data_IF_138521892453
#
_entry.id   IF_138521892453
#
_cell.length_a   1.000
_cell.length_b   1.000
_cell.length_c   1.000
_cell.angle_alpha   90.00
_cell.angle_beta   90.00
_cell.angle_gamma   90.00
#
_symmetry.space_group_name_H-M   'P 1'
#
loop_
_entity.id
_entity.type
_entity.pdbx_description
1 polymer ?
#
# COMPACT_ATOMS: atom_id res chain seq x y z
N UNK A 1 9.06 -39.42 -11.31
CA UNK A 1 8.06 -38.94 -10.80
C UNK A 1 8.02 -37.46 -10.78
N UNK A 2 7.37 -36.56 -11.40
CA UNK A 2 7.47 -35.24 -11.56
C UNK A 2 6.65 -34.62 -9.85
N UNK A 3 8.05 -34.02 -9.20
CA UNK A 3 7.30 -33.30 -8.10
C UNK A 3 6.07 -31.98 -8.74
N UNK A 4 4.66 -32.34 -7.90
CA UNK A 4 3.98 -31.64 -8.19
C UNK A 4 4.54 -30.09 -7.48
N UNK A 5 4.92 -29.39 -7.96
CA UNK A 5 5.31 -27.84 -7.56
C UNK A 5 3.98 -27.57 -6.87
N UNK A 6 4.01 -27.28 -5.64
CA UNK A 6 2.89 -26.81 -5.04
C UNK A 6 2.69 -25.59 -5.58
N UNK A 7 1.23 -25.35 -6.11
CA UNK A 7 0.92 -23.60 -6.67
C UNK A 7 1.08 -23.03 -5.70
N UNK A 8 1.29 -21.55 -5.80
CA UNK A 8 1.54 -20.73 -4.79
C UNK A 8 0.31 -19.98 -4.68
N UNK A 9 -0.05 -20.11 -3.02
CA UNK A 9 -1.22 -19.65 -2.53
C UNK A 9 -1.26 -18.22 -1.96
N UNK A 10 -1.66 -17.37 -2.26
CA UNK A 10 -2.15 -15.79 -2.35
C UNK A 10 -3.17 -15.28 -1.70
N UNK A 11 -3.22 -14.71 -0.22
CA UNK A 11 -4.37 -14.07 0.19
C UNK A 11 -4.33 -12.73 0.00
N UNK A 12 -5.03 -11.91 -0.60
CA UNK A 12 -5.13 -10.48 -1.53
C UNK A 12 -6.36 -9.96 0.28
N UNK A 13 -6.08 -9.52 0.40
CA UNK A 13 -6.44 -8.14 1.71
C UNK A 13 -7.05 -6.73 0.69
N UNK A 14 -8.00 -6.36 0.67
CA UNK A 14 -8.28 -5.16 0.27
C UNK A 14 -10.30 -4.57 0.28
N UNK A 15 -10.40 -3.64 0.36
CA UNK A 15 -11.36 -2.96 0.14
C UNK A 15 -11.85 -1.81 -0.86
N UNK A 16 -10.79 -1.89 -1.93
CA UNK A 16 -10.90 -0.78 -3.05
C UNK A 16 -11.01 -1.53 -4.46
N UNK A 17 -11.55 -0.96 -5.45
CA UNK A 17 -11.70 -1.69 -6.75
C UNK A 17 -10.91 -1.19 -7.50
N UNK A 18 -9.96 -0.01 -7.06
CA UNK A 18 -8.45 0.08 -7.49
C UNK A 18 -7.34 -1.27 -7.81
N UNK A 19 -7.53 -1.71 -6.82
CA UNK A 19 -7.01 -2.81 -7.05
C UNK A 19 -6.81 -3.83 -8.04
N UNK A 20 -8.06 -4.23 -8.02
CA UNK A 20 -8.63 -5.35 -9.40
C UNK A 20 -7.89 -5.72 -10.43
N UNK A 21 -7.14 -4.68 -11.09
CA UNK A 21 -6.01 -4.80 -12.04
C UNK A 21 -4.68 -5.69 -11.75
N UNK A 22 -4.61 -5.58 -10.48
CA UNK A 22 -3.41 -6.09 -9.80
C UNK A 22 -3.97 -7.95 -9.71
N UNK A 23 -4.92 -7.76 -8.74
CA UNK A 23 -5.83 -9.32 -8.68
C UNK A 23 -6.47 -9.91 -9.94
N UNK A 24 -6.48 -9.37 -10.65
CA UNK A 24 -6.45 -10.20 -12.13
C UNK A 24 -5.47 -10.53 -12.60
N UNK A 25 -4.18 -9.66 -12.31
CA UNK A 25 -3.30 -10.22 -13.22
C UNK A 25 -2.41 -11.44 -12.56
N UNK A 26 -2.76 -11.48 -10.55
CA UNK A 26 -2.41 -12.25 -10.00
C UNK A 26 -2.94 -13.83 -10.15
N UNK A 27 -4.10 -13.91 -10.71
CA UNK A 27 -5.41 -14.73 -10.63
C UNK A 27 -4.34 -15.63 -11.96
N UNK A 28 -3.46 -14.96 -12.53
CA UNK A 28 -2.76 -16.18 -13.83
C UNK A 28 -1.83 -16.51 -13.90
N UNK A 29 -1.17 -16.17 -11.93
CA UNK A 29 0.00 -16.80 -11.71
C UNK A 29 -0.14 -17.50 -10.63
N UNK A 30 -1.14 -17.28 -9.68
CA UNK A 30 -1.82 -17.86 -8.24
C UNK A 30 -2.64 -18.52 -7.98
N UNK A 31 -2.92 -19.45 -6.89
CA UNK A 31 -4.21 -19.62 -6.42
C UNK A 31 -4.43 -18.33 -5.52
N UNK A 32 -5.00 -17.64 -5.72
CA UNK A 32 -5.51 -16.06 -5.01
C UNK A 32 -7.11 -16.31 -4.40
N UNK A 33 -7.41 -15.60 -3.03
CA UNK A 33 -7.84 -15.71 -2.61
C UNK A 33 -8.44 -14.48 -2.11
N UNK A 34 -9.74 -13.42 -2.44
CA UNK A 34 -9.65 -11.81 -2.02
C UNK A 34 -10.80 -11.97 -1.16
N UNK A 35 -10.36 -11.00 -0.15
CA UNK A 35 -10.54 -11.09 1.51
C UNK A 35 -10.90 -9.37 1.53
N UNK A 36 -11.83 -9.39 2.01
CA UNK A 36 -12.32 -7.83 2.01
C UNK A 36 -13.39 -7.17 4.02
N UNK A 37 -13.00 -8.71 4.38
CA UNK A 37 -13.51 -8.61 6.46
C UNK A 37 -12.00 -8.56 6.69
N UNK A 38 -13.01 -7.85 8.19
CA UNK A 38 -12.01 -8.05 9.21
C UNK A 38 -11.41 -9.85 8.97
N UNK A 39 -9.57 -9.74 9.04
CA UNK A 39 -8.85 -10.92 9.00
C UNK A 39 -8.97 -11.67 10.28
N UNK A 40 -9.42 -13.53 10.43
CA UNK A 40 -9.48 -13.64 11.29
C UNK A 40 -8.08 -15.27 10.86
N UNK A 41 -8.10 -15.76 12.77
CA UNK A 41 -7.17 -16.95 12.45
C UNK A 41 -7.85 -17.96 11.29
N UNK A 42 -9.22 -18.20 11.70
CA UNK A 42 -9.65 -19.70 10.65
C UNK A 42 -9.70 -19.44 9.27
N UNK A 43 -9.45 -18.49 8.63
CA UNK A 43 -9.29 -18.08 7.18
C UNK A 43 -7.97 -18.14 6.55
N UNK A 44 -7.08 -17.68 7.91
CA UNK A 44 -5.70 -17.78 7.48
C UNK A 44 -5.21 -19.40 7.80
N UNK A 45 -5.79 -19.87 8.39
CA UNK A 45 -6.06 -21.71 8.31
C UNK A 45 -6.21 -22.60 7.15
N UNK A 46 -7.48 -22.46 6.72
CA UNK A 46 -8.15 -22.43 5.65
C UNK A 46 -7.55 -22.39 4.81
N UNK A 47 -6.84 -21.16 4.26
CA UNK A 47 -6.50 -20.79 3.15
C UNK A 47 -4.57 -21.42 3.26
N UNK A 48 -4.30 -21.15 4.45
CA UNK A 48 -2.43 -21.58 4.83
C UNK A 48 -1.64 -20.56 3.68
N UNK A 49 -2.18 -19.41 3.25
CA UNK A 49 -1.33 -18.72 2.23
C UNK A 49 -0.51 -18.52 2.28
N UNK A 50 0.78 -18.60 1.28
CA UNK A 50 2.38 -18.64 1.37
C UNK A 50 2.85 -17.37 1.42
N UNK A 51 1.99 -16.16 0.99
CA UNK A 51 2.05 -14.88 1.54
C UNK A 51 0.54 -14.10 1.30
N UNK A 52 0.83 -13.09 2.02
CA UNK A 52 -0.57 -12.59 2.40
C UNK A 52 -0.07 -11.08 1.92
N UNK A 53 -1.03 -10.09 0.69
CA UNK A 53 -1.09 -8.91 0.08
C UNK A 53 -1.89 -8.07 1.39
N UNK A 54 -1.83 -7.03 1.68
CA UNK A 54 -2.67 -5.88 2.02
C UNK A 54 -2.54 -5.10 0.95
N UNK A 55 -3.64 -4.63 0.40
CA UNK A 55 -3.55 -3.17 -0.71
C UNK A 55 -4.64 -2.51 -0.59
N UNK A 56 -4.92 -1.87 -0.11
CA UNK A 56 -5.89 -0.82 0.27
C UNK A 56 -7.11 -1.25 1.35
N UNK A 57 -6.13 -2.25 2.02
CA UNK A 57 -7.38 -2.77 2.98
C UNK A 57 -7.39 -2.15 4.57
N UNK A 58 -8.47 -1.73 5.00
CA UNK A 58 -9.00 -1.15 5.66
C UNK A 58 -8.79 -1.62 7.10
N UNK A 59 -8.96 -2.45 7.79
CA UNK A 59 -8.69 -3.53 9.17
C UNK A 59 -7.26 -3.53 9.40
N UNK A 60 -6.83 -3.63 10.79
CA UNK A 60 -5.32 -3.66 11.37
C UNK A 60 -5.44 -5.10 11.21
N UNK A 61 -3.98 -5.42 11.15
CA UNK A 61 -3.47 -7.13 11.06
C UNK A 61 -3.03 -7.16 12.24
N UNK A 62 -3.40 -8.63 13.36
CA UNK A 62 -3.38 -8.37 14.45
C UNK A 62 -1.81 -9.48 14.50
N UNK A 63 -0.99 -8.61 15.45
CA UNK A 63 0.62 -8.99 15.86
C UNK A 63 0.38 -10.83 15.86
N UNK A 64 -0.68 -11.65 16.45
CA UNK A 64 -0.38 -13.06 16.19
C UNK A 64 -0.57 -13.80 15.08
N UNK A 65 -0.76 -12.95 13.59
CA UNK A 65 -0.53 -13.76 12.43
C UNK A 65 0.55 -12.66 12.25
N UNK A 66 1.30 -12.24 11.80
CA UNK A 66 2.45 -11.47 11.60
C UNK A 66 3.17 -12.69 12.01
N UNK A 67 3.03 -13.29 13.51
CA UNK A 67 4.59 -14.06 13.62
C UNK A 67 4.40 -15.65 12.59
N UNK A 68 3.12 -16.13 12.19
CA UNK A 68 3.22 -17.11 11.84
C UNK A 68 2.95 -16.90 9.56
N UNK A 69 3.04 -15.76 9.08
CA UNK A 69 2.61 -15.45 8.34
C UNK A 69 3.58 -14.31 7.42
N UNK A 70 3.59 -14.50 6.00
CA UNK A 70 4.38 -13.27 5.30
C UNK A 70 3.82 -12.26 4.85
N UNK A 71 3.56 -11.09 5.24
CA UNK A 71 2.48 -10.18 5.02
C UNK A 71 3.27 -9.08 4.67
N UNK A 72 2.99 -8.54 3.25
CA UNK A 72 3.25 -7.61 2.71
C UNK A 72 2.45 -6.39 2.66
N UNK A 73 2.80 -5.03 2.69
CA UNK A 73 1.78 -3.69 2.62
C UNK A 73 2.06 -3.00 1.05
N UNK A 74 0.85 -2.92 -0.06
CA UNK A 74 1.12 -1.65 -1.11
C UNK A 74 0.63 -0.62 -0.79
N UNK A 75 1.66 0.48 -0.60
CA UNK A 75 1.72 1.61 0.49
C UNK A 75 1.87 2.74 -0.88
N UNK A 76 0.88 3.69 -0.95
CA UNK A 76 1.17 4.68 -2.09
C UNK A 76 1.55 6.13 -1.87
N UNK A 77 2.86 5.75 -0.81
CA UNK A 77 3.73 7.12 -0.26
C UNK A 77 5.05 6.49 -0.40
N UNK A 78 5.72 7.69 -0.35
CA UNK A 78 7.47 7.41 -0.08
C UNK A 78 7.62 7.19 1.53
N UNK A 79 7.54 5.89 1.71
CA UNK A 79 7.82 6.37 3.49
C UNK A 79 9.42 6.27 4.01
N UNK A 80 9.73 6.57 4.78
CA UNK A 80 8.83 7.02 5.99
C UNK A 80 7.47 7.80 6.14
N UNK A 81 7.90 8.62 4.87
CA UNK A 81 6.74 10.20 4.70
C UNK A 81 5.67 9.54 4.89
N UNK A 82 4.56 10.25 5.24
CA UNK A 82 3.06 9.63 4.98
C UNK A 82 2.51 8.54 5.35
N UNK A 83 2.79 8.03 6.42
CA UNK A 83 2.27 6.76 7.17
C UNK A 83 0.52 7.10 7.11
N UNK A 84 0.24 5.65 7.30
CA UNK A 84 -1.48 5.82 7.41
C UNK A 84 -2.45 6.04 6.39
N UNK A 85 -3.17 7.44 7.20
CA UNK A 85 -4.40 7.59 5.52
C UNK A 85 -4.07 8.35 5.02
N UNK A 86 -5.08 9.03 3.38
CA UNK A 86 -4.35 9.31 2.55
C UNK A 86 -3.18 10.37 2.02
N UNK A 87 -1.89 9.46 2.34
CA UNK A 87 -0.56 9.79 1.74
C UNK A 87 -0.72 10.21 0.34
N UNK A 88 -1.16 10.11 0.18
CA UNK A 88 -1.08 11.05 -1.95
C UNK A 88 -1.38 12.77 -1.58
N UNK A 89 -2.51 13.00 -0.57
CA UNK A 89 -2.76 14.48 -0.07
C UNK A 89 -1.58 14.65 0.43
N UNK A 90 -1.25 13.83 1.53
CA UNK A 90 -0.42 14.74 2.67
C UNK A 90 0.99 14.84 2.09
N UNK A 91 1.34 14.18 1.44
CA UNK A 91 2.33 14.52 0.40
C UNK A 91 2.49 15.80 -0.41
N UNK A 92 1.54 16.19 -0.76
CA UNK A 92 1.50 17.77 -1.05
C UNK A 92 1.18 18.41 0.05
N UNK A 93 0.58 18.70 1.29
CA UNK A 93 0.17 19.04 2.03
C UNK A 93 1.63 20.03 3.12
N UNK A 94 2.58 18.30 2.72
CA UNK A 94 3.58 18.34 3.71
C UNK A 94 4.91 18.63 2.82
N UNK A 95 4.93 18.67 1.42
CA UNK A 95 5.54 19.05 0.41
C UNK A 95 7.25 17.52 0.86
N UNK A 96 6.42 16.86 0.96
CA UNK A 96 7.29 15.67 1.15
C UNK A 96 7.87 14.41 -0.30
N UNK A 97 8.72 14.02 -0.02
CA UNK A 97 9.14 12.98 -1.60
C UNK A 97 7.39 11.93 -1.62
N UNK A 98 7.27 12.56 -3.19
CA UNK A 98 6.44 11.42 -4.11
C UNK A 98 6.55 10.19 -4.11
N UNK A 99 5.66 9.23 -3.98
CA UNK A 99 6.23 7.73 -4.60
C UNK A 99 5.56 6.53 -3.98
N UNK A 100 6.06 5.27 -4.27
CA UNK A 100 5.13 4.23 -3.58
C UNK A 100 6.41 3.27 -3.17
N UNK A 101 5.55 2.88 -2.15
CA UNK A 101 6.40 1.60 -1.09
C UNK A 101 5.75 0.15 -1.14
N UNK A 102 6.88 -0.77 -1.48
CA UNK A 102 6.14 -2.08 -1.07
C UNK A 102 6.96 -2.86 0.04
N UNK A 103 6.42 -3.24 1.78
CA UNK A 103 7.16 -3.28 2.67
C UNK A 103 6.32 -4.21 3.57
N UNK A 104 7.12 -4.76 4.59
CA UNK A 104 6.78 -5.72 5.63
C UNK A 104 5.62 -5.04 6.69
N UNK A 105 4.33 -5.90 6.60
CA UNK A 105 3.79 -5.44 7.41
C UNK A 105 4.42 -5.46 9.16
N UNK A 106 4.24 -4.64 10.25
CA UNK A 106 4.69 -4.94 11.20
C UNK A 106 3.32 -4.33 12.39
N UNK A 107 4.10 -4.55 13.49
CA UNK A 107 2.79 -3.79 14.85
C UNK A 107 2.47 -2.39 14.55
N UNK A 108 3.68 -1.61 14.06
CA UNK A 108 2.54 -0.22 14.01
C UNK A 108 1.73 -0.12 12.40
N UNK A 109 1.35 1.01 12.07
CA UNK A 109 1.14 1.24 11.06
C UNK A 109 2.02 2.04 9.76
N UNK A 110 1.77 1.00 8.76
CA UNK A 110 3.20 1.30 7.65
C UNK A 110 4.49 1.66 8.16
N UNK A 111 4.84 0.64 9.45
CA UNK A 111 5.99 0.78 10.43
C UNK A 111 6.99 0.25 9.64
N UNK A 112 6.72 -0.98 8.94
CA UNK A 112 7.57 -2.29 8.54
C UNK A 112 8.53 -1.43 7.59
N UNK A 113 9.53 -2.61 7.64
CA UNK A 113 10.88 -2.60 6.89
C UNK A 113 10.66 -2.41 5.14
N UNK A 114 11.32 -1.76 4.50
CA UNK A 114 10.92 -2.11 3.15
C UNK A 114 11.70 -2.59 2.40
N UNK A 115 10.81 -3.58 1.57
CA UNK A 115 11.31 -3.98 0.48
C UNK A 115 11.59 -3.56 -0.90
N UNK A 116 10.69 -2.75 -1.57
CA UNK A 116 10.99 -2.09 -2.91
C UNK A 116 10.39 -0.91 -2.81
N UNK A 117 10.79 0.23 -3.14
CA UNK A 117 10.62 1.47 -3.27
C UNK A 117 10.91 2.18 -4.64
N UNK A 118 9.71 3.34 -4.83
CA UNK A 118 10.13 4.09 -6.24
C UNK A 118 9.90 5.12 -5.98
N UNK A 119 10.45 6.38 -6.39
CA UNK A 119 10.27 7.54 -6.24
C UNK A 119 8.92 7.83 -7.50
N UNK A 120 7.82 8.67 -7.51
CA UNK A 120 7.03 8.91 -8.77
C UNK A 120 6.86 9.93 -8.51
N UNK A 121 7.38 11.45 -9.96
CA UNK A 121 7.20 12.77 -10.17
C UNK A 121 5.62 12.83 -10.60
N UNK A 122 5.14 13.73 -9.59
CA UNK A 122 3.53 14.21 -9.89
C UNK A 122 3.41 15.52 -9.55
N UNK A 123 2.75 16.29 -10.60
CA UNK A 123 2.38 17.68 -10.97
C UNK A 123 1.39 18.38 -9.83
N UNK A 124 1.60 19.17 -9.20
CA UNK A 124 0.45 20.60 -8.68
C UNK A 124 -0.46 20.51 -9.64
N UNK A 125 -0.92 20.93 -10.84
CA UNK A 125 -1.10 21.30 -11.64
C UNK A 125 -2.20 19.84 -11.94
N UNK A 126 -1.76 18.59 -12.05
CA UNK A 126 -3.06 17.41 -11.64
C UNK A 126 -4.01 17.95 -10.76
N UNK A 127 -4.83 16.93 -10.56
CA UNK A 127 -5.87 16.91 -9.05
C UNK A 127 -5.50 15.55 -8.72
N UNK A 128 -5.99 15.47 -7.39
CA UNK A 128 -5.80 14.21 -6.03
C UNK A 128 -6.17 13.17 -6.73
N UNK A 129 -7.55 13.28 -7.38
CA UNK A 129 -7.96 12.36 -8.04
C UNK A 129 -6.70 11.49 -9.25
N UNK A 130 -6.08 11.97 -9.91
CA UNK A 130 -5.30 11.92 -11.15
C UNK A 130 -4.12 11.34 -10.97
N UNK A 131 -3.38 12.06 -9.54
CA UNK A 131 -2.42 11.86 -8.99
C UNK A 131 -2.35 10.36 -7.73
N UNK A 132 -3.78 10.07 -7.38
CA UNK A 132 -3.98 8.96 -6.82
C UNK A 132 -4.40 8.10 -7.93
N UNK A 133 -4.38 7.55 -9.07
CA UNK A 133 -4.62 6.96 -9.67
C UNK A 133 -3.15 6.28 -10.33
N UNK A 134 -1.98 7.84 -10.89
CA UNK A 134 -0.74 7.55 -11.25
C UNK A 134 0.04 6.62 -10.04
N UNK A 135 -0.33 7.42 -8.69
CA UNK A 135 0.59 6.06 -7.46
C UNK A 135 -0.30 5.11 -7.76
N UNK A 136 -1.10 4.32 -7.90
CA UNK A 136 -1.98 3.06 -7.88
C UNK A 136 -1.63 2.68 -9.55
N UNK A 137 -0.97 3.02 -10.46
CA UNK A 137 -0.19 2.58 -11.77
C UNK A 137 0.70 2.27 -11.22
N UNK A 138 1.75 3.16 -10.26
CA UNK A 138 2.91 2.97 -10.13
C UNK A 138 3.38 1.57 -9.06
N UNK A 139 2.80 1.45 -8.07
CA UNK A 139 2.99 0.64 -6.87
C UNK A 139 2.58 -0.75 -7.83
N UNK A 140 1.55 -0.88 -8.71
CA UNK A 140 1.22 -2.17 -9.27
C UNK A 140 1.88 -2.44 -10.28
N UNK A 141 3.22 -1.14 -11.08
CA UNK A 141 3.85 -2.05 -11.67
C UNK A 141 5.04 -2.15 -11.08
N UNK A 142 5.56 -1.53 -10.07
CA UNK A 142 7.04 -1.92 -8.89
C UNK A 142 6.35 -3.47 -8.55
N UNK A 143 5.39 -3.47 -8.33
CA UNK A 143 4.82 -5.17 -7.77
C UNK A 143 5.23 -5.91 -8.98
N UNK A 144 4.68 -5.79 -9.75
CA UNK A 144 4.97 -6.93 -11.01
C UNK A 144 5.98 -7.25 -11.76
N UNK A 145 6.82 -6.07 -11.24
CA UNK A 145 8.43 -6.08 -12.06
C UNK A 145 8.90 -6.84 -10.59
N UNK A 146 8.95 -7.13 -9.28
CA UNK A 146 9.54 -7.51 -8.75
C UNK A 146 9.13 -8.65 -7.78
N UNK A 147 8.10 -9.46 -8.80
CA UNK A 147 6.98 -10.44 -7.89
C UNK A 147 7.66 -11.70 -7.74
N UNK A 148 8.62 -12.29 -8.69
CA UNK A 148 9.49 -13.13 -8.65
C UNK A 148 10.16 -13.19 -7.21
N UNK A 149 10.51 -12.00 -6.80
CA UNK A 149 12.22 -11.87 -5.76
C UNK A 149 10.91 -11.82 -4.75
N UNK A 150 9.64 -11.13 -4.44
CA UNK A 150 8.86 -10.93 -3.42
C UNK A 150 8.72 -12.21 -2.84
N UNK A 151 7.49 -13.19 -3.60
CA UNK A 151 7.34 -14.18 -3.21
C UNK A 151 8.01 -15.09 -2.85
N UNK A 152 9.13 -15.37 -3.33
CA UNK A 152 10.16 -16.07 -2.51
C UNK A 152 10.78 -15.19 -1.90
N UNK A 153 10.79 -14.24 -1.17
CA UNK A 153 11.59 -13.71 0.14
C UNK A 153 13.24 -13.14 -0.11
N UNK A 154 13.60 -13.30 -1.52
CA UNK A 154 14.43 -12.82 -2.14
C UNK A 154 14.99 -11.27 -1.96
N UNK A 155 14.48 -10.25 -1.21
CA UNK A 155 14.95 -9.22 -1.33
C UNK A 155 15.00 -9.06 0.14
N UNK A 156 16.19 -8.39 1.12
CA UNK A 156 16.53 -7.70 1.98
C UNK A 156 16.30 -6.62 2.44
N UNK A 157 14.75 -7.15 3.13
CA UNK A 157 14.57 -5.82 3.83
C UNK A 157 15.42 -4.55 4.12
N UNK A 158 15.21 -3.32 4.61
CA UNK A 158 15.37 -2.37 4.51
C UNK A 158 14.63 -1.61 6.12
N UNK A 159 15.58 -1.42 7.26
CA UNK A 159 14.57 -0.54 8.49
C UNK A 159 14.54 0.74 7.79
N UNK A 160 12.81 1.28 8.25
CA UNK A 160 12.55 2.45 7.60
C UNK A 160 13.34 3.48 8.50
N UNK A 161 14.18 5.16 8.13
CA UNK A 161 14.25 5.94 8.63
C UNK A 161 13.16 6.10 9.95
N UNK A 162 13.80 6.86 11.14
CA UNK A 162 12.95 7.64 12.29
C UNK A 162 12.15 8.54 12.13
N UNK A 163 12.66 9.53 11.04
CA UNK A 163 12.13 10.46 10.81
C UNK A 163 10.89 10.61 10.06
N UNK A 164 9.64 10.02 9.97
CA UNK A 164 8.62 9.78 9.15
C UNK A 164 7.67 10.58 9.44
N UNK A 165 6.50 10.72 9.10
CA UNK A 165 5.10 11.35 8.94
C UNK A 165 3.94 10.38 9.11
N UNK A 166 2.99 10.58 9.77
CA UNK A 166 1.70 9.73 10.09
C UNK A 166 0.61 10.72 10.09
N UNK A 167 -0.53 10.02 9.34
CA UNK A 167 -1.69 11.15 9.70
C UNK A 167 -2.75 9.62 9.58
N UNK A 168 -3.83 9.73 10.42
CA UNK A 168 -5.76 9.51 10.71
C UNK A 168 -6.25 10.50 9.69
N UNK A 169 -7.52 9.31 9.23
CA UNK A 169 -8.19 9.85 8.16
C UNK A 169 -9.03 11.20 8.69
N UNK A 170 -8.99 11.36 10.14
CA UNK A 170 -10.23 12.54 10.55
C UNK A 170 -9.29 13.92 10.42
N UNK A 171 -7.80 13.88 9.94
CA UNK A 171 -6.87 14.98 9.90
C UNK A 171 -7.02 15.80 8.54
N UNK A 172 -7.65 15.05 7.80
CA UNK A 172 -7.76 15.52 6.21
C UNK A 172 -9.10 16.36 6.23
N UNK A 173 -9.05 17.68 6.32
CA UNK A 173 -10.03 18.72 5.52
C UNK A 173 -10.93 18.35 4.18
N UNK A 174 -12.01 18.83 4.53
CA UNK A 174 -12.79 18.43 3.44
C UNK A 174 -12.37 19.28 2.17
N UNK A 175 -12.10 18.60 0.80
CA UNK A 175 -11.11 19.22 -0.18
C UNK A 175 -11.90 18.56 -1.50
N UNK A 176 -11.95 19.24 -2.46
CA UNK A 176 -12.37 18.93 -3.99
C UNK A 176 -10.99 18.13 -4.75
N UNK A 177 -11.34 16.82 -4.81
CA UNK A 177 -10.48 16.07 -5.61
C UNK A 177 -10.24 16.02 -6.75
N UNK A 178 -11.26 16.83 -7.68
CA UNK A 178 -11.29 17.16 -9.13
C UNK A 178 -10.53 18.47 -9.22
N UNK A 179 -10.03 19.51 -8.70
CA UNK A 179 -9.19 20.45 -8.61
C UNK A 179 -8.07 20.19 -9.15
N UNK A 180 -7.54 21.02 -9.54
CA UNK A 180 -5.49 21.12 -9.61
C UNK A 180 -5.72 21.47 -8.05
N UNK A 181 -3.95 20.66 -7.37
CA UNK A 181 -3.71 20.19 -6.49
C UNK A 181 -3.35 21.89 -5.85
N UNK A 182 -2.56 22.65 -6.58
CA UNK A 182 -2.29 23.90 -6.16
C UNK A 182 -3.31 25.05 -5.42
N UNK A 183 -4.28 24.72 -6.11
CA UNK A 183 -6.17 25.45 -6.01
C UNK A 183 -6.13 25.06 -5.03
N UNK A 184 -6.38 23.74 -4.39
CA UNK A 184 -6.58 22.89 -2.86
C UNK A 184 -5.92 23.37 -2.34
N UNK A 185 -4.16 23.56 -2.39
CA UNK A 185 -3.51 24.04 -1.56
C UNK A 185 -3.05 25.39 -0.96
N UNK A 186 -3.98 25.95 -1.69
CA UNK A 186 -4.32 28.26 -1.08
C UNK A 186 -5.32 27.50 -0.42
N UNK A 187 -6.51 27.29 -0.81
CA UNK A 187 -7.56 26.62 0.46
C UNK A 187 -7.41 26.34 1.47
N UNK A 188 -6.37 25.46 1.65
CA UNK A 188 -5.99 24.90 2.75
C UNK A 188 -5.61 25.56 3.71
N UNK A 189 -4.81 26.44 2.98
CA UNK A 189 -3.53 27.48 3.67
C UNK A 189 -4.24 28.69 3.95
N UNK A 190 -5.29 29.24 3.72
CA UNK A 190 -6.22 30.64 3.68
C UNK A 190 -6.81 30.09 4.96
N UNK A 191 -7.78 28.42 5.16
CA UNK A 191 -8.49 28.14 6.18
C UNK A 191 -7.54 27.75 7.71
N UNK A 192 -5.93 27.69 7.69
CA UNK A 192 -5.40 27.78 8.61
C UNK A 192 -4.66 29.27 9.23
N UNK A 193 -5.24 29.91 8.47
CA UNK A 193 -4.93 31.48 8.87
C UNK A 193 -6.05 32.11 9.43
N UNK A 194 -7.24 31.87 9.24
CA UNK A 194 -8.16 32.07 10.49
C UNK A 194 -8.60 31.21 11.38
#
# INVERSE_FOLDING_TARGET
MKERLKKLKILFLTNNQITNPLYLWLRKKAYIYKFTKPLNKTILQKINPDIVISYNYRYIIKKEFLKKYYFINLHISYLPFNRGAHPNIWSFIENTKKGVTIHLIDEGIDTGDILVQKRVVLDKNDSFKSTYKKLHFHIQMLFKQNFKKLINKKIKPKKQPKNGTFHLSKELPSIDYNKPIYKVLKEINANRKT
#
